data_IF_470409671017
#
_entry.id   IF_470409671017
#
_cell.length_a   1.000
_cell.length_b   1.000
_cell.length_c   1.000
_cell.angle_alpha   90.00
_cell.angle_beta   90.00
_cell.angle_gamma   90.00
#
_symmetry.space_group_name_H-M   'P 1'
#
loop_
_entity.id
_entity.type
_entity.pdbx_description
1 polymer ?
#
# COMPACT_ATOMS: atom_id res chain seq x y z
N UNK A 1 -11.03 -18.71 -4.24
CA UNK A 1 -10.85 -17.76 -3.51
C UNK A 1 -9.99 -17.58 -2.34
N UNK A 2 -10.13 -19.01 -1.39
CA UNK A 2 -8.74 -19.17 -0.11
C UNK A 2 -7.69 -18.95 -0.78
N UNK A 3 -7.12 -19.49 -1.73
CA UNK A 3 -5.95 -19.84 -2.55
C UNK A 3 -5.66 -18.21 -2.87
N UNK A 4 -6.42 -17.47 -2.90
CA UNK A 4 -5.93 -15.46 -3.59
C UNK A 4 -5.85 -15.18 -2.31
N UNK A 5 -6.24 -15.20 -1.07
CA UNK A 5 -6.06 -14.85 -0.26
C UNK A 5 -5.06 -15.63 1.16
N UNK A 6 -4.79 -16.31 0.11
CA UNK A 6 -3.52 -17.36 1.41
C UNK A 6 -2.31 -16.56 0.84
N UNK A 7 -2.45 -16.21 -0.51
CA UNK A 7 -1.36 -15.64 -1.79
C UNK A 7 -0.81 -14.11 -1.02
N UNK A 8 -2.35 -13.44 -0.80
CA UNK A 8 -2.01 -11.92 -0.93
C UNK A 8 -1.34 -11.82 0.51
N UNK A 9 -1.82 -12.81 1.38
CA UNK A 9 -1.28 -12.94 3.20
C UNK A 9 0.04 -13.19 3.29
N UNK A 10 0.59 -14.14 2.22
CA UNK A 10 2.12 -14.43 1.97
C UNK A 10 2.82 -13.14 1.65
N UNK A 11 2.22 -12.15 0.74
CA UNK A 11 3.03 -11.30 0.21
C UNK A 11 3.12 -10.37 1.10
N UNK A 12 2.05 -10.17 1.62
CA UNK A 12 2.20 -9.19 2.43
C UNK A 12 3.04 -9.24 3.79
N UNK A 13 3.03 -10.65 4.32
CA UNK A 13 4.06 -11.26 5.18
C UNK A 13 5.30 -10.77 4.99
N UNK A 14 5.62 -10.79 3.60
CA UNK A 14 7.17 -11.29 3.02
C UNK A 14 7.92 -9.68 2.64
N UNK A 15 6.56 -8.60 2.14
CA UNK A 15 6.50 -7.18 2.21
C UNK A 15 6.92 -6.69 4.05
N UNK A 16 6.49 -7.40 4.83
CA UNK A 16 6.56 -6.63 6.08
C UNK A 16 8.14 -6.80 6.26
N UNK A 17 8.66 -7.66 6.07
CA UNK A 17 9.76 -8.74 6.29
C UNK A 17 10.72 -7.69 5.43
N UNK A 18 10.67 -7.85 4.46
CA UNK A 18 11.54 -6.64 3.89
C UNK A 18 11.88 -5.76 3.99
N UNK A 19 10.59 -4.84 4.50
CA UNK A 19 10.60 -3.63 4.90
C UNK A 19 11.30 -3.54 6.18
N UNK A 20 11.22 -4.48 7.22
CA UNK A 20 11.69 -4.36 8.72
C UNK A 20 13.30 -4.35 8.66
N UNK A 21 13.91 -5.22 7.44
CA UNK A 21 15.16 -5.18 7.00
C UNK A 21 15.63 -3.91 6.54
N UNK A 22 14.74 -3.08 5.52
CA UNK A 22 15.49 -2.12 5.04
C UNK A 22 15.61 -1.14 6.06
N UNK A 23 14.23 -1.09 7.24
CA UNK A 23 14.22 -0.14 7.60
C UNK A 23 15.55 -0.06 9.02
N UNK A 24 16.01 -1.50 9.77
CA UNK A 24 16.78 -1.62 10.08
C UNK A 24 18.09 -1.29 9.70
N UNK A 25 18.42 -1.62 8.75
CA UNK A 25 19.85 -1.33 7.92
C UNK A 25 19.70 0.01 7.41
N UNK A 26 18.95 1.24 7.63
CA UNK A 26 18.66 2.34 7.25
C UNK A 26 18.75 2.86 5.83
N UNK A 27 18.09 1.55 4.88
CA UNK A 27 17.88 2.01 3.49
C UNK A 27 16.87 2.38 3.40
N UNK A 28 16.04 1.83 4.33
CA UNK A 28 13.99 2.38 4.11
C UNK A 28 14.13 3.37 5.42
N UNK A 29 13.09 4.50 4.78
CA UNK A 29 12.89 5.12 5.60
C UNK A 29 11.88 4.90 6.59
N UNK A 30 11.46 5.41 8.06
CA UNK A 30 10.54 4.43 8.47
C UNK A 30 9.19 4.97 8.56
N UNK A 31 7.68 4.64 9.00
CA UNK A 31 6.98 5.03 8.79
C UNK A 31 6.25 4.55 7.79
N UNK A 32 6.05 3.37 7.44
CA UNK A 32 5.51 2.77 6.28
C UNK A 32 5.63 1.33 6.14
N UNK A 33 4.69 0.87 6.50
CA UNK A 33 3.94 -0.76 6.37
C UNK A 33 3.49 -1.51 4.78
N UNK A 34 3.62 -2.94 5.34
CA UNK A 34 3.21 -3.37 3.79
C UNK A 34 1.87 -3.24 3.30
N UNK A 35 1.06 -2.87 4.27
CA UNK A 35 -0.09 -2.13 3.87
C UNK A 35 0.12 -1.28 3.25
N UNK A 36 0.81 -0.04 3.41
CA UNK A 36 0.99 0.59 2.98
C UNK A 36 1.53 0.59 1.25
N UNK A 37 2.82 -0.38 0.82
CA UNK A 37 3.25 -0.48 -0.40
C UNK A 37 2.06 -1.37 -0.96
N UNK A 38 1.26 -2.34 -0.17
CA UNK A 38 0.72 -3.32 -1.21
C UNK A 38 -0.50 -2.25 -1.63
N UNK A 39 -1.05 -1.82 -0.90
CA UNK A 39 -2.06 -0.41 -1.27
C UNK A 39 -1.46 0.43 -2.38
N UNK A 40 0.08 1.05 -2.72
CA UNK A 40 0.30 1.86 -3.26
C UNK A 40 0.19 1.36 -4.67
N UNK A 41 1.30 0.20 -4.72
CA UNK A 41 0.78 -0.25 -6.08
C UNK A 41 -0.38 -1.00 -6.65
N UNK A 42 -1.04 -1.82 -5.92
CA UNK A 42 -2.67 -2.17 -6.10
C UNK A 42 -3.27 -0.83 -6.40
N UNK A 43 -2.84 0.21 -6.08
CA UNK A 43 -3.62 1.32 -6.93
C UNK A 43 -3.22 1.81 -8.20
N UNK A 44 -2.29 1.42 -8.67
CA UNK A 44 -1.56 1.73 -9.44
C UNK A 44 -1.93 1.06 -10.37
N UNK A 45 -2.11 -0.40 -10.22
CA UNK A 45 -2.37 -1.44 -10.88
C UNK A 45 -4.04 -1.25 -11.20
N UNK A 46 -4.83 -1.05 -10.30
CA UNK A 46 -6.28 -1.60 -10.64
C UNK A 46 -6.67 -0.11 -11.22
N UNK A 47 -6.33 0.87 -11.06
CA UNK A 47 -6.81 2.59 -12.15
C UNK A 47 -6.55 2.15 -13.14
N UNK A 48 -5.55 1.42 -13.58
CA UNK A 48 -5.16 1.53 -15.23
C UNK A 48 -6.07 0.14 -15.75
N UNK A 49 -6.06 -0.67 -15.15
CA UNK A 49 -7.13 -2.26 -15.76
C UNK A 49 -8.79 -1.55 -15.45
N UNK A 50 -9.08 -1.15 -14.69
CA UNK A 50 -10.04 -0.41 -14.24
C UNK A 50 -10.60 1.00 -15.57
N UNK A 51 -9.93 1.66 -15.75
CA UNK A 51 -10.18 3.01 -16.42
C UNK A 51 -9.30 2.98 -17.42
N UNK A 52 -9.03 2.09 -18.14
CA UNK A 52 -7.96 1.98 -19.60
C UNK A 52 -8.67 2.52 -21.03
N UNK A 53 -9.96 2.37 -21.02
CA UNK A 53 -9.89 3.13 -22.09
C UNK A 53 -9.99 4.25 -22.42
N UNK A 54 -10.54 4.89 -20.85
CA UNK A 54 -11.02 6.64 -20.71
C UNK A 54 -9.43 6.82 -20.89
N UNK A 55 -8.59 6.27 -20.04
CA UNK A 55 -7.00 6.89 -19.76
C UNK A 55 -6.38 6.78 -20.98
N UNK A 56 -6.54 5.75 -21.62
CA UNK A 56 -6.38 5.61 -23.01
C UNK A 56 -6.15 6.86 -23.97
N UNK A 57 -7.95 7.05 -24.01
CA UNK A 57 -7.98 8.06 -25.02
C UNK A 57 -7.58 9.72 -24.37
N UNK A 58 -7.75 9.84 -23.28
CA UNK A 58 -6.87 11.08 -22.49
C UNK A 58 -5.52 11.39 -22.73
N UNK A 59 -4.61 10.29 -22.49
CA UNK A 59 -3.47 10.54 -22.76
C UNK A 59 -2.76 9.86 -24.32
N UNK A 60 -3.73 9.31 -24.94
CA UNK A 60 -3.15 8.72 -26.49
C UNK A 60 -2.17 7.51 -25.93
N UNK A 61 -2.23 7.27 -24.83
CA UNK A 61 -1.30 5.79 -24.51
C UNK A 61 -1.93 4.59 -24.66
N UNK A 62 -1.25 3.99 -24.91
CA UNK A 62 -1.96 2.37 -25.44
C UNK A 62 -1.21 1.33 -24.14
N UNK A 63 -1.93 0.91 -23.56
CA UNK A 63 -1.64 0.24 -22.41
C UNK A 63 -1.37 -1.26 -22.72
N UNK A 64 -1.45 -1.69 -23.36
CA UNK A 64 -1.66 -3.23 -23.77
C UNK A 64 -0.74 -3.18 -24.73
N UNK A 65 -0.05 -2.68 -25.16
CA UNK A 65 1.49 -2.78 -26.17
C UNK A 65 2.68 -3.25 -24.99
N UNK A 66 3.53 -4.11 -25.56
CA UNK A 66 4.75 -4.55 -24.81
C UNK A 66 5.58 -3.73 -24.17
N UNK A 67 5.75 -2.24 -24.56
CA UNK A 67 6.54 -1.79 -24.49
C UNK A 67 6.20 -0.53 -22.93
N UNK A 68 4.73 -0.37 -23.46
CA UNK A 68 3.84 0.14 -22.08
C UNK A 68 4.00 -1.01 -21.00
N UNK A 69 3.37 -2.15 -21.29
CA UNK A 69 3.14 -3.00 -20.03
C UNK A 69 4.72 -2.85 -18.80
N UNK A 70 5.82 -3.17 -20.03
CA UNK A 70 6.97 -2.91 -19.26
C UNK A 70 7.77 -1.81 -18.91
N UNK A 71 7.08 -1.01 -19.36
CA UNK A 71 6.75 0.93 -18.99
C UNK A 71 6.20 1.03 -17.43
N UNK A 72 5.30 0.22 -17.51
CA UNK A 72 4.17 0.81 -16.41
C UNK A 72 4.85 -0.25 -15.26
N UNK A 73 5.57 -1.51 -15.51
CA UNK A 73 6.34 -1.91 -13.98
C UNK A 73 7.66 -1.53 -13.86
N UNK A 74 8.37 -0.83 -14.59
CA UNK A 74 9.98 -0.30 -14.35
C UNK A 74 8.60 0.79 -13.46
N UNK A 75 8.19 1.80 -14.07
CA UNK A 75 7.44 2.89 -13.48
C UNK A 75 6.73 2.95 -11.79
N UNK A 76 6.37 1.48 -11.53
CA UNK A 76 5.75 0.68 -10.49
C UNK A 76 6.62 0.70 -9.98
N UNK A 77 7.99 -0.12 -9.91
CA UNK A 77 9.37 -0.71 -9.05
C UNK A 77 9.76 0.99 -9.11
N UNK A 78 10.30 1.84 -9.51
CA UNK A 78 10.89 3.11 -9.36
C UNK A 78 9.85 3.76 -8.33
N UNK A 79 9.01 3.59 -8.69
CA UNK A 79 8.04 5.07 -7.19
C UNK A 79 7.66 4.26 -6.15
N UNK A 80 7.92 2.67 -6.08
CA UNK A 80 7.99 2.26 -4.67
C UNK A 80 9.51 2.45 -3.91
N UNK A 81 10.39 2.44 -4.93
CA UNK A 81 11.80 2.51 -4.48
C UNK A 81 11.82 4.06 -4.03
N UNK A 82 11.59 4.88 -4.63
CA UNK A 82 11.62 6.38 -4.74
C UNK A 82 10.73 6.54 -3.29
N UNK A 83 9.87 6.06 -3.03
CA UNK A 83 8.51 6.11 -1.56
C UNK A 83 9.95 6.14 -0.87
N UNK A 84 10.10 4.52 -1.09
CA UNK A 84 11.13 4.07 0.27
C UNK A 84 12.34 4.61 0.79
N UNK A 85 12.95 5.58 -0.47
CA UNK A 85 14.40 5.96 -0.14
C UNK A 85 13.87 6.92 0.08
N UNK A 86 12.92 7.97 -0.09
CA UNK A 86 13.04 9.38 -0.07
C UNK A 86 13.22 10.24 1.18
N UNK A 87 13.61 11.57 1.11
CA UNK A 87 14.48 12.07 2.64
C UNK A 87 12.88 12.76 2.62
N UNK A 88 11.75 12.23 3.27
CA UNK A 88 10.76 12.98 3.72
C UNK A 88 10.99 13.08 5.54
N UNK A 89 10.46 13.87 5.76
CA UNK A 89 10.31 13.66 6.97
C UNK A 89 9.66 12.90 7.81
N UNK A 90 9.99 12.04 8.80
CA UNK A 90 9.17 11.34 9.61
C UNK A 90 8.44 12.24 10.52
N UNK A 91 6.77 11.85 10.48
CA UNK A 91 5.78 11.84 10.95
C UNK A 91 5.34 11.82 12.23
N UNK A 92 6.09 10.67 12.31
CA UNK A 92 5.80 10.14 13.72
C UNK A 92 4.66 8.95 13.46
N UNK A 93 4.05 8.53 12.48
CA UNK A 93 3.34 8.08 12.28
C UNK A 93 3.77 6.57 12.38
N UNK A 94 3.17 5.24 12.64
CA UNK A 94 4.13 4.04 12.38
C UNK A 94 3.59 4.14 10.77
N UNK A 95 2.86 4.27 10.31
CA UNK A 95 2.42 3.49 8.81
C UNK A 95 1.26 4.90 8.51
N UNK A 96 0.89 4.77 7.42
CA UNK A 96 0.24 5.58 6.76
C UNK A 96 -1.18 4.88 6.92
N UNK A 97 -1.61 3.89 7.04
CA UNK A 97 -3.01 2.80 7.17
C UNK A 97 -2.92 2.18 8.00
N UNK A 98 -4.06 1.90 8.75
CA UNK A 98 -3.88 1.26 9.79
C UNK A 98 -4.73 0.44 9.72
N UNK A 99 -5.30 -0.74 10.89
CA UNK A 99 -5.76 -2.09 10.68
C UNK A 99 -6.92 -1.64 11.28
N UNK A 100 -8.16 -1.21 10.78
CA UNK A 100 -8.90 -0.94 11.79
C UNK A 100 -10.13 -2.31 12.31
N UNK A 101 -9.69 -2.89 11.57
CA UNK A 101 -10.41 -4.55 12.62
C UNK A 101 -9.60 -4.81 14.24
N UNK A 102 -8.49 -4.10 13.91
CA UNK A 102 -7.55 -4.68 15.08
C UNK A 102 -7.40 -3.59 16.31
N UNK A 103 -7.85 -1.98 15.63
CA UNK A 103 -8.08 -1.22 16.66
C UNK A 103 -9.08 -1.25 16.92
N UNK A 104 -10.29 -1.73 16.11
CA UNK A 104 -12.05 -2.32 16.83
C UNK A 104 -12.00 -2.78 18.14
N UNK A 105 -10.94 -3.44 18.32
CA UNK A 105 -10.79 -4.18 19.75
C UNK A 105 -10.75 -3.34 20.73
N UNK A 106 -9.60 -2.64 20.80
CA UNK A 106 -9.10 -1.68 21.48
C UNK A 106 -10.56 -0.49 21.71
N UNK A 107 -10.53 -0.56 20.59
CA UNK A 107 -12.19 1.14 20.78
C UNK A 107 -13.11 0.16 21.38
N UNK A 108 -13.33 -1.01 21.34
CA UNK A 108 -14.51 -1.81 21.94
C UNK A 108 -14.33 -1.43 23.63
N UNK A 109 -13.17 -1.86 24.01
CA UNK A 109 -12.37 -1.93 25.37
C UNK A 109 -13.28 -0.27 26.17
N UNK A 110 -13.10 0.09 25.04
CA UNK A 110 -13.26 1.72 25.88
C UNK A 110 -15.13 2.21 25.65
N UNK A 111 -15.55 1.36 24.48
CA UNK A 111 -16.52 1.69 23.57
C UNK A 111 -17.97 1.94 24.39
N UNK A 112 -18.38 1.05 24.64
CA UNK A 112 -19.60 0.63 25.01
C UNK A 112 -20.14 1.83 26.14
N UNK A 113 -19.15 1.91 26.87
CA UNK A 113 -19.62 3.53 28.01
C UNK A 113 -19.46 4.37 27.41
N UNK A 114 -18.78 4.74 27.14
CA UNK A 114 -18.41 6.19 26.05
C UNK A 114 -19.56 6.71 25.10
N UNK A 115 -19.82 5.28 24.38
CA UNK A 115 -20.80 6.20 23.70
C UNK A 115 -22.34 6.71 24.40
N UNK A 116 -22.85 5.68 25.48
CA UNK A 116 -23.58 5.87 25.87
C UNK A 116 -23.76 7.20 27.02
N UNK A 117 -22.44 7.60 27.47
CA UNK A 117 -21.99 8.88 28.30
C UNK A 117 -22.00 9.91 27.28
N UNK A 118 -22.01 9.80 26.22
CA UNK A 118 -22.06 11.04 25.45
C UNK A 118 -23.37 11.66 25.18
N UNK A 119 -24.77 10.63 25.66
CA UNK A 119 -25.51 10.96 26.02
C UNK A 119 -25.85 11.89 27.23
#
# INVERSE_FOLDING_TARGET
AQQAIADVAGVALHLDRLLLLGQDAGAFRPGISANDIFTLISSLTVYRVTNQVMVENMLGVNFNTQENIDGMHRLTVDAVLAFLTANIPDSGHESYLTSSSFDTKEGDEASPQDIYSEE
#
